data_IF_799783343558
#
_entry.id   IF_799783343558
#
_cell.length_a   1.000
_cell.length_b   1.000
_cell.length_c   1.000
_cell.angle_alpha   90.00
_cell.angle_beta   90.00
_cell.angle_gamma   90.00
#
_symmetry.space_group_name_H-M   'P 1'
#
loop_
_entity.id
_entity.type
_entity.pdbx_description
1 polymer ?
#
# COMPACT_ATOMS: atom_id res chain seq x y z
N UNK A 1 -4.70 -31.46 -24.69
CA UNK A 1 -5.12 -30.90 -23.39
C UNK A 1 -5.64 -29.33 -24.14
N UNK A 2 -6.45 -28.57 -24.15
CA UNK A 2 -6.57 -27.55 -24.48
C UNK A 2 -5.81 -26.48 -23.22
N UNK A 3 -5.27 -25.24 -24.05
CA UNK A 3 -4.24 -24.64 -23.71
C UNK A 3 -5.55 -23.31 -22.41
N UNK A 4 -4.77 -23.01 -21.39
CA UNK A 4 -5.86 -21.68 -21.07
C UNK A 4 -5.32 -20.23 -21.78
N UNK A 5 -6.38 -19.65 -22.09
CA UNK A 5 -6.15 -18.95 -22.55
C UNK A 5 -6.65 -17.31 -21.80
N UNK A 6 -5.96 -16.52 -22.27
CA UNK A 6 -5.57 -15.13 -21.37
C UNK A 6 -5.16 -13.76 -22.47
N UNK A 7 -6.56 -12.87 -21.86
CA UNK A 7 -6.72 -11.52 -22.87
C UNK A 7 -5.89 -10.86 -21.12
N UNK A 8 -5.42 -9.73 -22.26
CA UNK A 8 -5.02 -8.95 -21.41
C UNK A 8 -5.25 -7.30 -21.77
N UNK A 9 -5.67 -6.64 -20.57
CA UNK A 9 -6.46 -5.34 -21.09
C UNK A 9 -5.57 -4.17 -20.72
N UNK A 10 -4.83 -3.46 -21.80
CA UNK A 10 -3.66 -2.18 -21.61
C UNK A 10 -2.83 -3.17 -21.67
N UNK A 11 -1.72 -2.31 -22.83
CA UNK A 11 -0.65 -2.95 -22.88
C UNK A 11 0.93 -1.90 -22.90
N UNK A 12 0.21 -1.42 -21.31
CA UNK A 12 1.58 -0.67 -20.87
C UNK A 12 2.78 -0.88 -20.00
N UNK A 13 3.41 -0.47 -19.08
CA UNK A 13 4.69 -1.09 -18.20
C UNK A 13 4.07 -2.72 -17.45
N UNK A 14 2.60 -2.95 -17.46
CA UNK A 14 2.47 -3.88 -16.47
C UNK A 14 1.61 -5.23 -17.68
N UNK A 15 0.91 -4.64 -18.32
CA UNK A 15 0.26 -5.28 -19.40
C UNK A 15 1.88 -6.70 -20.12
N UNK A 16 2.58 -5.56 -20.85
CA UNK A 16 3.50 -6.11 -21.61
C UNK A 16 4.25 -6.95 -20.66
N UNK A 17 5.37 -6.81 -19.30
CA UNK A 17 6.06 -7.47 -18.22
C UNK A 17 5.07 -8.64 -17.82
N UNK A 18 3.35 -8.75 -17.99
CA UNK A 18 2.68 -10.11 -18.29
C UNK A 18 3.05 -10.64 -18.99
N UNK A 19 2.60 -10.17 -20.37
CA UNK A 19 3.03 -10.91 -21.53
C UNK A 19 4.56 -11.69 -21.93
N UNK A 20 5.35 -10.70 -21.45
CA UNK A 20 6.62 -11.53 -21.47
C UNK A 20 6.79 -12.37 -20.59
N UNK A 21 6.48 -12.40 -19.48
CA UNK A 21 6.42 -13.17 -18.49
C UNK A 21 5.93 -14.24 -18.93
N UNK A 22 4.39 -14.76 -19.52
CA UNK A 22 3.72 -15.92 -19.80
C UNK A 22 4.78 -16.68 -21.17
N UNK A 23 5.35 -15.61 -21.83
CA UNK A 23 6.05 -16.26 -23.05
C UNK A 23 7.50 -16.85 -22.05
N UNK A 24 8.58 -16.16 -21.27
CA UNK A 24 9.32 -16.68 -20.93
C UNK A 24 9.42 -17.75 -20.14
N UNK A 25 8.29 -17.66 -19.21
CA UNK A 25 8.23 -18.92 -18.24
C UNK A 25 6.99 -19.70 -18.23
N UNK A 26 6.77 -19.94 -19.58
CA UNK A 26 6.26 -21.01 -20.64
C UNK A 26 6.33 -22.70 -19.80
N UNK A 27 7.40 -22.61 -20.01
CA UNK A 27 7.99 -24.16 -19.48
C UNK A 27 7.38 -24.51 -17.70
N UNK A 28 7.61 -23.43 -16.94
CA UNK A 28 7.45 -23.43 -15.73
C UNK A 28 5.73 -23.03 -14.97
N UNK A 29 4.78 -22.59 -16.05
CA UNK A 29 3.70 -22.63 -15.96
C UNK A 29 2.96 -23.65 -16.30
N UNK A 30 3.20 -24.42 -17.66
CA UNK A 30 2.94 -25.61 -17.75
C UNK A 30 3.37 -26.88 -17.23
N UNK A 31 4.16 -27.04 -16.19
CA UNK A 31 4.67 -28.07 -15.13
C UNK A 31 4.01 -27.79 -14.16
N UNK A 32 3.34 -26.23 -13.93
CA UNK A 32 2.70 -26.81 -12.52
C UNK A 32 1.09 -26.07 -12.82
N UNK A 33 0.78 -25.82 -13.82
CA UNK A 33 -0.90 -26.04 -14.09
C UNK A 33 -1.45 -27.12 -15.12
N UNK A 34 -0.52 -28.77 -15.21
CA UNK A 34 -0.13 -28.93 -16.13
C UNK A 34 -1.17 -28.75 -17.70
N UNK A 35 -1.12 -27.12 -17.74
CA UNK A 35 -1.86 -26.63 -18.86
C UNK A 35 -0.67 -26.00 -19.98
N UNK A 36 -0.55 -25.71 -20.67
CA UNK A 36 0.10 -24.33 -21.52
C UNK A 36 -0.83 -22.89 -21.58
N UNK A 37 -0.27 -21.77 -21.35
CA UNK A 37 -0.97 -20.61 -20.55
C UNK A 37 -0.54 -19.85 -22.17
N UNK A 38 -1.40 -19.37 -23.21
CA UNK A 38 -1.44 -18.51 -24.46
C UNK A 38 -2.08 -17.33 -24.17
N UNK A 39 -1.65 -16.38 -24.53
CA UNK A 39 -2.33 -14.78 -24.76
C UNK A 39 -3.22 -15.12 -25.48
N UNK A 40 -4.33 -14.96 -25.85
CA UNK A 40 -5.43 -15.08 -26.73
C UNK A 40 -5.51 -13.32 -27.39
N UNK A 41 -5.81 -12.59 -26.62
CA UNK A 41 -6.36 -11.51 -27.11
C UNK A 41 -5.07 -10.41 -26.10
N UNK A 42 -4.97 -9.02 -26.88
CA UNK A 42 -4.41 -7.60 -26.13
C UNK A 42 -5.48 -6.43 -26.31
N UNK A 43 -5.88 -5.79 -25.24
CA UNK A 43 -6.73 -4.67 -25.44
C UNK A 43 -5.62 -3.44 -25.57
N UNK A 44 -5.96 -2.64 -26.50
CA UNK A 44 -5.01 -1.89 -26.32
C UNK A 44 -5.86 -0.08 -26.69
N UNK A 45 -5.16 1.19 -26.44
CA UNK A 45 -6.06 2.13 -26.31
C UNK A 45 -5.69 3.07 -27.90
N UNK A 46 -4.06 2.52 -28.26
CA UNK A 46 -3.62 3.26 -29.86
C UNK A 46 -3.08 1.93 -30.85
N UNK A 47 -3.70 1.60 -31.71
CA UNK A 47 -3.21 0.36 -32.91
C UNK A 47 -1.73 1.02 -33.99
N UNK A 48 -1.66 2.54 -33.66
CA UNK A 48 -0.49 3.15 -34.19
C UNK A 48 0.97 2.81 -33.52
N UNK A 49 1.05 2.39 -32.31
CA UNK A 49 2.18 2.34 -31.31
C UNK A 49 2.39 0.84 -31.44
N UNK A 50 3.56 0.66 -32.28
CA UNK A 50 4.40 -1.28 -32.26
C UNK A 50 4.64 -0.98 -31.30
N UNK A 51 4.32 -2.90 -31.38
CA UNK A 51 4.70 -3.55 -29.91
C UNK A 51 4.98 -4.92 -30.29
N UNK A 52 5.70 -5.32 -29.37
CA UNK A 52 6.56 -6.81 -30.13
C UNK A 52 5.19 -7.72 -29.19
N UNK A 53 4.48 -8.45 -30.27
CA UNK A 53 3.30 -9.12 -29.90
C UNK A 53 3.09 -10.28 -30.70
N UNK A 54 3.22 -11.28 -30.90
CA UNK A 54 2.89 -12.60 -31.70
C UNK A 54 1.85 -12.42 -32.81
N UNK A 55 1.95 -12.80 -33.93
CA UNK A 55 0.73 -12.31 -34.85
C UNK A 55 -0.40 -13.33 -34.78
N UNK A 56 -0.15 -14.57 -33.97
CA UNK A 56 -1.51 -15.09 -33.56
C UNK A 56 -2.64 -14.37 -32.90
N UNK A 57 -1.59 -13.52 -31.90
CA UNK A 57 -3.03 -12.93 -31.12
C UNK A 57 -3.46 -11.78 -31.51
N UNK A 58 -4.84 -11.45 -31.09
CA UNK A 58 -5.74 -10.54 -31.58
C UNK A 58 -5.53 -9.62 -30.69
N UNK A 59 -5.31 -8.30 -31.45
CA UNK A 59 -4.93 -7.04 -30.95
C UNK A 59 -5.85 -6.10 -31.10
N UNK A 60 -6.39 -5.79 -30.28
CA UNK A 60 -7.70 -4.85 -30.69
C UNK A 60 -8.49 -3.68 -29.81
N UNK A 61 -9.08 -2.12 -29.53
CA UNK A 61 -9.33 -1.44 -29.32
C UNK A 61 -10.79 -1.62 -28.99
N UNK A 62 -11.00 -3.09 -29.27
CA UNK A 62 -12.55 -3.14 -28.70
C UNK A 62 -12.78 -4.56 -28.00
N UNK A 63 -13.34 -4.39 -27.03
CA UNK A 63 -13.46 -4.91 -25.85
C UNK A 63 -14.56 -6.34 -26.56
N UNK A 64 -15.45 -5.99 -27.10
CA UNK A 64 -16.28 -6.84 -27.81
C UNK A 64 -15.65 -7.73 -28.43
N UNK A 65 -14.71 -7.51 -29.19
CA UNK A 65 -14.07 -8.45 -30.36
C UNK A 65 -13.61 -9.79 -28.96
N UNK A 66 -13.20 -9.52 -28.25
CA UNK A 66 -12.36 -10.30 -26.86
C UNK A 66 -13.37 -11.17 -26.11
N UNK A 67 -14.75 -10.56 -26.19
CA UNK A 67 -15.80 -11.58 -25.27
C UNK A 67 -16.15 -12.29 -26.70
N UNK A 68 -16.15 -12.04 -27.85
CA UNK A 68 -16.49 -12.96 -28.66
C UNK A 68 -15.34 -14.16 -28.97
N UNK A 69 -14.28 -13.99 -28.64
CA UNK A 69 -13.64 -15.39 -28.43
C UNK A 69 -14.04 -16.99 -27.64
N UNK A 70 -13.60 -17.81 -28.80
CA UNK A 70 -14.11 -19.34 -28.61
C UNK A 70 -14.03 -19.83 -27.36
N UNK A 71 -12.66 -19.20 -26.75
CA UNK A 71 -12.34 -19.86 -25.46
C UNK A 71 -11.97 -18.33 -25.40
N UNK A 72 -12.08 -18.03 -23.58
CA UNK A 72 -11.22 -16.96 -23.00
C UNK A 72 -11.38 -17.95 -21.27
N UNK A 73 -10.40 -18.15 -20.97
CA UNK A 73 -10.43 -18.44 -19.09
C UNK A 73 -9.91 -17.47 -18.31
N UNK A 74 -9.01 -16.40 -18.69
CA UNK A 74 -8.71 -15.38 -18.06
C UNK A 74 -8.89 -14.27 -18.52
N UNK A 75 -9.29 -13.30 -17.52
CA UNK A 75 -8.87 -11.48 -17.68
C UNK A 75 -7.84 -10.98 -17.04
N UNK A 76 -6.69 -10.09 -17.25
CA UNK A 76 -5.97 -9.75 -16.83
C UNK A 76 -6.59 -8.35 -17.40
N UNK A 77 -5.84 -7.30 -16.04
CA UNK A 77 -6.31 -6.05 -16.28
C UNK A 77 -5.20 -5.60 -15.87
N UNK A 78 -4.44 -4.54 -16.77
CA UNK A 78 -3.49 -3.41 -16.19
C UNK A 78 -3.63 -2.23 -16.88
N UNK A 79 -4.96 -1.70 -16.52
CA UNK A 79 -5.17 -0.27 -16.95
C UNK A 79 -5.76 0.95 -15.66
N UNK A 80 -5.09 1.96 -15.94
CA UNK A 80 -5.31 2.96 -15.29
C UNK A 80 -6.39 3.42 -14.51
N UNK A 81 -7.36 3.53 -15.16
CA UNK A 81 -8.62 4.44 -15.04
C UNK A 81 -9.69 3.50 -14.46
N UNK A 82 -10.94 3.83 -13.79
CA UNK A 82 -11.66 2.92 -12.91
C UNK A 82 -12.82 2.55 -13.90
N UNK A 83 -13.33 3.49 -14.73
CA UNK A 83 -14.00 3.41 -16.41
C UNK A 83 -13.40 3.33 -17.09
N UNK A 84 -13.19 2.54 -18.47
CA UNK A 84 -14.54 1.63 -18.29
C UNK A 84 -13.56 0.05 -17.91
N UNK A 85 -12.65 -0.01 -17.03
CA UNK A 85 -12.05 -0.98 -16.47
C UNK A 85 -13.23 -1.89 -15.59
N UNK A 86 -13.64 -1.32 -14.42
CA UNK A 86 -14.71 -2.19 -13.92
C UNK A 86 -16.09 -2.76 -14.96
N UNK A 87 -16.28 -1.92 -15.47
CA UNK A 87 -17.59 -2.39 -16.75
C UNK A 87 -16.83 -3.83 -17.55
N UNK A 88 -15.50 -3.57 -17.78
CA UNK A 88 -14.70 -4.44 -18.74
C UNK A 88 -14.90 -6.27 -17.37
N UNK A 89 -14.80 -5.52 -16.55
CA UNK A 89 -14.03 -6.91 -15.41
C UNK A 89 -15.67 -7.39 -15.43
N UNK A 90 -16.73 -7.00 -14.82
CA UNK A 90 -17.90 -7.49 -14.65
C UNK A 90 -18.26 -8.21 -16.19
N UNK A 91 -18.37 -7.98 -17.23
CA UNK A 91 -18.51 -8.51 -18.17
C UNK A 91 -17.76 -9.88 -18.44
N UNK A 92 -16.60 -9.47 -18.28
CA UNK A 92 -15.94 -10.91 -18.22
C UNK A 92 -16.21 -11.86 -17.26
N UNK A 93 -16.33 -11.10 -15.91
CA UNK A 93 -17.10 -12.34 -15.42
C UNK A 93 -18.49 -13.10 -15.29
N UNK A 94 -19.51 -12.19 -15.80
CA UNK A 94 -20.34 -12.80 -16.17
C UNK A 94 -20.41 -13.65 -17.57
N UNK A 95 -18.92 -13.98 -18.44
CA UNK A 95 -19.03 -14.45 -19.41
C UNK A 95 -18.40 -15.81 -18.96
N UNK A 96 -17.96 -15.83 -17.53
CA UNK A 96 -17.50 -17.32 -17.02
C UNK A 96 -15.57 -16.91 -16.70
N UNK A 97 -15.32 -15.72 -17.13
CA UNK A 97 -14.02 -15.51 -17.03
C UNK A 97 -13.34 -15.44 -15.51
N UNK A 98 -12.34 -16.03 -14.95
CA UNK A 98 -11.58 -16.05 -13.79
C UNK A 98 -10.85 -14.17 -14.19
N UNK A 99 -11.08 -13.35 -12.75
CA UNK A 99 -10.15 -11.85 -13.05
C UNK A 99 -8.84 -11.50 -12.10
N UNK A 100 -7.55 -11.11 -13.04
CA UNK A 100 -7.20 -10.85 -12.39
C UNK A 100 -7.18 -8.91 -12.93
N UNK A 101 -6.22 -8.26 -11.50
CA UNK A 101 -6.04 -6.84 -11.57
C UNK A 101 -4.97 -6.76 -11.21
N UNK A 102 -4.52 -5.56 -11.69
CA UNK A 102 -3.87 -4.81 -11.10
C UNK A 102 -3.57 -3.02 -10.44
N UNK A 103 -5.08 -2.86 -10.61
CA UNK A 103 -5.74 -1.41 -10.87
C UNK A 103 -6.68 -1.35 -9.31
N UNK A 104 -5.39 -0.65 -8.32
CA UNK A 104 -5.63 -0.39 -7.15
C UNK A 104 -6.97 0.80 -6.73
N UNK A 105 -7.49 1.68 -7.05
CA UNK A 105 -8.62 2.52 -7.20
C UNK A 105 -9.78 2.02 -7.61
N UNK A 106 -9.53 1.27 -8.78
CA UNK A 106 -10.71 0.80 -9.24
C UNK A 106 -11.31 -0.53 -7.99
N UNK A 107 -10.17 -1.28 -7.84
CA UNK A 107 -10.58 -2.44 -6.97
C UNK A 107 -10.69 -1.65 -5.35
N UNK A 108 -10.27 -1.22 -4.98
CA UNK A 108 -10.38 -0.15 -3.34
C UNK A 108 -12.08 0.51 -3.30
N UNK A 109 -13.05 0.74 -4.71
CA UNK A 109 -14.11 1.38 -4.95
C UNK A 109 -14.78 0.19 -5.26
N UNK A 110 -14.29 -0.70 -5.59
CA UNK A 110 -15.58 -2.18 -7.12
C UNK A 110 -15.17 -3.17 -6.20
N UNK A 111 -13.81 -3.76 -5.34
CA UNK A 111 -13.48 -5.05 -5.12
C UNK A 111 -14.45 -6.13 -4.67
N UNK A 112 -15.94 -5.45 -3.67
CA UNK A 112 -16.71 -5.67 -2.99
C UNK A 112 -17.38 -6.47 -4.38
N UNK A 113 -18.12 -5.89 -5.08
CA UNK A 113 -19.26 -5.94 -6.25
C UNK A 113 -18.67 -7.05 -7.16
N UNK A 114 -17.19 -7.09 -7.27
CA UNK A 114 -16.56 -7.97 -8.03
C UNK A 114 -15.78 -9.35 -7.27
N UNK A 115 -15.94 -9.40 -6.24
CA UNK A 115 -16.16 -10.75 -5.38
C UNK A 115 -17.36 -11.19 -5.36
N UNK A 116 -18.51 -10.22 -4.85
CA UNK A 116 -19.83 -10.82 -5.17
C UNK A 116 -20.35 -11.48 -6.44
N UNK A 117 -20.23 -11.03 -7.47
CA UNK A 117 -19.81 -10.94 -8.92
C UNK A 117 -19.63 -12.24 -8.80
N UNK A 118 -18.18 -12.30 -9.42
CA UNK A 118 -17.75 -14.03 -9.12
C UNK A 118 -17.83 -14.59 -8.41
N UNK A 119 -18.71 -14.80 -7.37
CA UNK A 119 -18.95 -15.99 -6.62
C UNK A 119 -20.29 -16.27 -6.89
N UNK A 120 -21.54 -15.60 -7.60
CA UNK A 120 -21.95 -16.01 -8.38
C UNK A 120 -22.05 -16.41 -9.64
N UNK A 121 -21.07 -16.00 -10.26
CA UNK A 121 -20.62 -16.64 -11.49
C UNK A 121 -19.35 -17.98 -11.31
N UNK A 122 -19.31 -18.57 -10.37
CA UNK A 122 -18.38 -19.56 -10.10
C UNK A 122 -16.92 -19.45 -10.60
N UNK A 123 -16.04 -17.86 -10.69
CA UNK A 123 -14.83 -17.52 -11.04
C UNK A 123 -14.39 -16.89 -10.20
N UNK A 124 -12.75 -16.84 -9.77
CA UNK A 124 -12.00 -16.36 -9.01
C UNK A 124 -11.45 -14.76 -9.15
N UNK A 125 -11.08 -14.24 -8.33
CA UNK A 125 -10.23 -13.25 -8.35
C UNK A 125 -9.23 -12.27 -7.64
N UNK A 126 -7.77 -12.51 -8.75
CA UNK A 126 -6.66 -12.57 -8.47
C UNK A 126 -6.56 -10.42 -8.01
N UNK A 127 -5.56 -10.52 -7.26
CA UNK A 127 -5.82 -8.94 -6.90
C UNK A 127 -4.12 -8.49 -6.06
N UNK A 128 -3.22 -9.50 -6.17
CA UNK A 128 -1.81 -9.35 -5.35
C UNK A 128 -1.36 -8.24 -6.24
N UNK A 129 -1.36 -7.56 -7.45
CA UNK A 129 -0.72 -6.29 -7.83
C UNK A 129 -1.25 -5.32 -7.58
N UNK A 130 -2.22 -5.03 -7.05
CA UNK A 130 -2.96 -4.05 -6.70
C UNK A 130 -2.64 -3.48 -4.98
N UNK A 131 -1.70 -4.13 -4.29
CA UNK A 131 -0.64 -3.96 -3.20
C UNK A 131 0.96 -4.03 -3.25
N UNK A 132 1.46 -3.22 -2.42
CA UNK A 132 2.88 -3.48 -2.98
C UNK A 132 3.58 -4.19 -3.63
N UNK A 133 3.23 -4.20 -4.80
CA UNK A 133 4.01 -4.68 -6.36
C UNK A 133 4.25 -6.30 -6.54
N UNK A 134 5.85 -6.31 -6.06
CA UNK A 134 6.23 -7.90 -6.47
C UNK A 134 6.49 -8.44 -4.67
N UNK A 135 5.59 -7.70 -3.82
CA UNK A 135 5.84 -8.58 -2.72
C UNK A 135 4.45 -9.27 -2.51
N UNK A 136 4.37 -10.34 -2.28
CA UNK A 136 3.05 -11.52 -2.05
C UNK A 136 1.96 -11.14 -0.73
N UNK A 137 1.90 -9.65 -0.33
CA UNK A 137 1.02 -9.76 1.00
C UNK A 137 -0.58 -10.08 0.84
N UNK A 138 -0.51 -10.10 -0.03
CA UNK A 138 -2.52 -10.50 -0.26
C UNK A 138 -2.29 -11.80 0.19
N UNK A 139 -1.28 -12.92 -0.28
CA UNK A 139 -1.34 -14.22 -0.25
C UNK A 139 -1.00 -14.56 0.84
N UNK A 140 -0.03 -14.28 1.37
CA UNK A 140 0.76 -14.03 2.85
C UNK A 140 -0.57 -13.47 3.86
N UNK A 141 -1.80 -12.57 3.63
CA UNK A 141 -2.59 -12.05 4.55
C UNK A 141 -3.97 -13.95 4.23
N UNK A 142 -3.98 -14.59 3.39
CA UNK A 142 -5.03 -15.57 2.81
C UNK A 142 -4.26 -16.57 3.57
N UNK A 143 -2.96 -16.92 3.99
CA UNK A 143 -2.53 -18.27 4.69
C UNK A 143 -2.94 -17.80 5.66
N UNK A 144 -2.17 -16.75 6.35
CA UNK A 144 -2.06 -16.63 8.25
C UNK A 144 -3.79 -16.67 8.30
N UNK A 145 -4.56 -16.30 7.96
CA UNK A 145 -6.15 -15.55 7.89
C UNK A 145 -6.91 -17.16 8.19
N UNK A 146 -6.22 -18.03 7.70
CA UNK A 146 -6.92 -19.49 8.32
C UNK A 146 -6.72 -19.71 9.92
N UNK A 147 -6.22 -19.37 10.21
CA UNK A 147 -5.97 -19.52 11.99
C UNK A 147 -5.40 -18.59 12.59
N UNK A 148 -4.45 -17.87 12.37
CA UNK A 148 -4.08 -16.07 12.83
C UNK A 148 -5.26 -15.22 12.93
N UNK A 149 -5.62 -14.45 13.97
CA UNK A 149 -6.15 -13.25 14.29
C UNK A 149 -5.52 -11.95 14.10
N UNK A 150 -5.54 -11.61 12.91
CA UNK A 150 -4.59 -10.08 12.46
C UNK A 150 -5.13 -9.20 13.47
N UNK A 151 -4.13 -8.01 13.76
CA UNK A 151 -4.28 -7.41 15.42
C UNK A 151 -3.94 -6.13 14.66
N UNK A 152 -3.09 -5.81 13.76
CA UNK A 152 -2.56 -4.96 12.49
C UNK A 152 -1.66 -5.27 11.41
N UNK A 153 -1.68 -4.46 10.66
CA UNK A 153 -1.20 -4.21 9.78
C UNK A 153 -0.38 -2.51 9.37
N UNK A 154 0.45 -2.34 9.34
CA UNK A 154 1.34 -1.42 8.51
C UNK A 154 2.22 -1.44 7.36
N UNK A 155 2.14 -0.72 6.99
CA UNK A 155 3.15 -0.30 5.62
C UNK A 155 4.00 0.83 5.24
N UNK A 156 5.11 0.80 4.25
CA UNK A 156 5.16 1.58 3.65
C UNK A 156 4.67 0.82 1.98
N UNK A 157 3.58 1.81 1.87
CA UNK A 157 2.72 1.50 0.59
C UNK A 157 3.42 2.13 -0.66
N UNK A 158 3.95 3.40 -0.79
CA UNK A 158 4.51 4.10 -1.94
C UNK A 158 6.55 4.21 -2.41
N UNK A 159 6.39 4.14 -3.02
CA UNK A 159 7.94 3.77 -3.49
C UNK A 159 8.46 5.43 -4.09
N UNK A 160 7.28 6.47 -4.30
CA UNK A 160 7.70 7.49 -4.65
C UNK A 160 7.73 8.50 -3.53
N UNK A 161 7.13 8.20 -2.14
CA UNK A 161 7.30 8.66 -1.35
C UNK A 161 8.29 8.63 -0.16
N UNK A 162 8.32 7.36 -0.28
CA UNK A 162 9.64 6.88 0.34
C UNK A 162 10.98 6.97 0.06
N UNK A 163 10.95 7.15 -1.73
CA UNK A 163 12.16 7.47 -2.26
C UNK A 163 12.33 9.34 -2.26
N UNK A 164 10.93 10.30 -2.16
CA UNK A 164 11.49 11.30 -1.95
C UNK A 164 12.05 11.74 -0.54
N UNK A 165 11.35 10.94 0.64
CA UNK A 165 11.81 11.58 1.91
C UNK A 165 13.38 10.48 2.07
N UNK A 166 14.01 9.67 1.58
CA UNK A 166 15.35 9.01 1.60
C UNK A 166 16.09 10.15 1.22
N UNK A 167 15.55 10.62 -0.43
CA UNK A 167 16.45 11.61 -0.85
C UNK A 167 17.04 12.49 -0.17
N UNK A 168 15.71 13.30 0.33
CA UNK A 168 15.67 14.75 0.97
C UNK A 168 16.93 14.29 2.52
N UNK A 169 16.64 13.19 2.59
CA UNK A 169 17.47 13.08 3.74
C UNK A 169 19.30 12.26 3.98
N UNK A 170 19.10 11.59 2.96
CA UNK A 170 20.53 11.52 1.91
C UNK A 170 21.50 12.51 1.67
N UNK A 171 20.68 13.12 0.37
CA UNK A 171 21.33 14.06 -0.31
C UNK A 171 20.90 15.38 0.33
N UNK A 172 20.24 15.79 1.47
CA UNK A 172 20.10 16.99 1.97
C UNK A 172 19.15 17.93 0.64
N UNK A 173 18.82 17.46 -0.14
CA UNK A 173 17.91 17.88 -0.65
C UNK A 173 16.67 18.75 0.02
N UNK A 174 15.98 19.96 -0.49
CA UNK A 174 14.44 20.10 -0.20
C UNK A 174 13.53 18.66 -0.93
N UNK A 175 12.43 18.94 -1.01
CA UNK A 175 11.06 18.48 -0.98
C UNK A 175 10.83 18.63 -2.95
N UNK A 176 11.10 19.69 -3.55
CA UNK A 176 10.75 20.13 -4.76
C UNK A 176 11.82 19.25 -5.75
N UNK A 177 13.39 19.45 -5.15
CA UNK A 177 14.25 18.51 -5.78
C UNK A 177 14.62 17.08 -5.85
N UNK A 178 14.34 16.85 -4.42
CA UNK A 178 13.92 15.20 -4.40
C UNK A 178 12.34 14.60 -5.51
N UNK A 179 11.66 15.24 -5.08
CA UNK A 179 10.38 15.32 -6.31
C UNK A 179 10.69 15.68 -7.69
N UNK A 180 12.01 16.12 -8.30
CA UNK A 180 12.56 16.25 -9.54
C UNK A 180 13.16 15.31 -9.95
N UNK A 181 14.24 14.84 -9.08
CA UNK A 181 14.88 13.84 -8.95
C UNK A 181 14.13 12.35 -9.06
N UNK A 182 12.89 12.04 -8.51
CA UNK A 182 11.90 11.24 -8.99
C UNK A 182 11.17 10.90 -10.23
N UNK A 183 10.98 11.95 -10.52
CA UNK A 183 10.26 12.48 -12.26
C UNK A 183 11.18 12.11 -12.70
N UNK A 184 12.52 11.76 -12.95
CA UNK A 184 13.67 12.18 -13.88
C UNK A 184 13.88 10.59 -13.87
N UNK A 185 13.63 9.95 -12.81
CA UNK A 185 13.88 8.98 -12.64
C UNK A 185 13.00 7.62 -12.84
N UNK A 186 11.80 8.47 -13.44
CA UNK A 186 10.45 7.82 -14.08
C UNK A 186 9.45 7.38 -12.84
N UNK A 187 10.34 7.56 -11.24
CA UNK A 187 9.60 7.08 -9.87
C UNK A 187 8.25 7.77 -9.79
N UNK A 188 7.54 9.31 -10.61
CA UNK A 188 6.98 9.99 -10.35
C UNK A 188 6.18 10.68 -11.89
N UNK A 189 4.95 10.60 -11.93
CA UNK A 189 4.47 11.33 -13.18
C UNK A 189 4.69 12.89 -13.21
N UNK A 190 4.62 13.45 -13.86
CA UNK A 190 4.50 14.62 -14.20
C UNK A 190 3.39 15.88 -12.94
N UNK A 191 1.98 14.58 -12.79
CA UNK A 191 0.97 15.21 -11.56
C UNK A 191 1.71 13.88 -10.38
N UNK A 192 2.20 13.97 -9.10
CA UNK A 192 2.71 13.69 -8.41
C UNK A 192 1.54 13.53 -7.47
N UNK A 193 0.48 14.10 -7.20
CA UNK A 193 -0.61 14.23 -6.43
C UNK A 193 -0.41 12.96 -5.25
N UNK A 194 -1.35 11.79 -6.52
CA UNK A 194 -1.66 10.34 -5.87
C UNK A 194 -0.55 9.76 -4.57
N UNK A 195 0.74 10.52 -5.41
CA UNK A 195 2.07 9.81 -4.44
C UNK A 195 2.43 10.37 -3.38
N UNK A 196 2.30 11.78 -3.34
CA UNK A 196 2.54 12.83 -2.49
C UNK A 196 1.84 13.11 -1.43
N UNK A 197 0.21 13.10 -1.67
CA UNK A 197 -0.32 13.29 -1.14
C UNK A 197 -1.62 12.23 -0.34
N UNK A 198 -0.43 11.05 -0.60
CA UNK A 198 -1.05 9.74 -0.02
C UNK A 198 -1.97 8.82 -0.67
N UNK A 199 -2.98 9.08 -1.79
CA UNK A 199 -3.99 8.96 -2.00
C UNK A 199 -3.70 7.15 -2.66
N UNK A 200 -2.52 6.81 -3.20
CA UNK A 200 -2.10 5.65 -3.57
C UNK A 200 -2.07 4.88 -2.18
N UNK A 201 -0.96 5.25 -1.00
CA UNK A 201 -1.48 4.20 0.41
C UNK A 201 -2.90 4.24 0.71
N UNK A 202 -3.54 5.37 0.50
CA UNK A 202 -5.12 5.14 0.87
C UNK A 202 -5.70 4.29 0.03
N UNK A 203 -5.84 4.08 -0.99
CA UNK A 203 -6.71 2.83 -1.55
C UNK A 203 -5.80 1.43 -1.46
N UNK A 204 -4.47 1.25 -1.39
CA UNK A 204 -4.42 0.12 -1.03
C UNK A 204 -4.05 0.07 1.16
N UNK A 205 -4.39 0.79 1.51
CA UNK A 205 -4.91 0.77 2.55
C UNK A 205 -6.45 -0.21 2.85
N UNK A 206 -7.17 0.62 2.12
CA UNK A 206 -8.30 0.28 1.72
C UNK A 206 -8.74 -1.56 1.74
N UNK A 207 -7.95 -1.81 0.58
CA UNK A 207 -7.64 -3.32 -0.05
C UNK A 207 -7.34 -4.26 0.98
N UNK A 208 -6.15 -3.48 1.73
CA UNK A 208 -5.28 -4.40 3.12
C UNK A 208 -6.59 -4.40 4.36
N UNK A 209 -7.41 -3.63 4.62
CA UNK A 209 -8.44 -3.68 5.90
C UNK A 209 -9.59 -4.45 5.24
N UNK A 210 -9.87 -4.38 4.40
CA UNK A 210 -10.95 -5.52 3.90
C UNK A 210 -10.45 -7.19 3.93
N UNK A 211 -9.40 -7.25 3.56
CA UNK A 211 -8.43 -8.31 3.21
C UNK A 211 -8.01 -9.14 4.88
N UNK A 212 -7.81 -8.16 5.81
CA UNK A 212 -7.17 -8.75 6.76
C UNK A 212 -8.40 -8.63 8.05
N UNK A 213 -9.07 -7.53 8.04
CA UNK A 213 -10.32 -7.13 8.84
C UNK A 213 -11.82 -8.10 8.28
N UNK A 214 -12.06 -8.36 7.14
CA UNK A 214 -13.20 -8.73 5.93
C UNK A 214 -14.16 -7.23 6.12
N UNK A 215 -13.75 -5.77 6.72
CA UNK A 215 -14.47 -5.08 6.22
C UNK A 215 -13.86 -3.66 5.91
N UNK A 216 -14.00 -2.21 5.60
CA UNK A 216 -13.11 -1.06 6.04
C UNK A 216 -13.69 0.10 6.46
N UNK A 217 -12.77 0.72 7.31
CA UNK A 217 -13.14 1.51 7.79
C UNK A 217 -14.10 2.73 7.16
N UNK A 218 -14.66 3.88 7.38
CA UNK A 218 -15.41 4.79 6.71
C UNK A 218 -14.49 5.46 6.27
N UNK A 219 -14.17 5.93 4.97
CA UNK A 219 -13.45 6.51 4.00
C UNK A 219 -13.17 7.83 4.23
N UNK A 220 -14.04 8.77 5.33
CA UNK A 220 -14.13 9.87 5.16
C UNK A 220 -13.23 10.07 7.12
N UNK A 221 -13.07 8.63 7.75
CA UNK A 221 -12.66 8.97 8.73
C UNK A 221 -11.40 8.20 9.01
N UNK A 222 -10.49 8.37 7.50
CA UNK A 222 -9.31 7.57 7.59
C UNK A 222 -8.31 8.62 7.69
N UNK A 223 -7.57 9.15 8.39
CA UNK A 223 -6.31 9.72 8.63
C UNK A 223 -5.60 9.69 7.65
N UNK A 224 -5.35 11.02 6.45
CA UNK A 224 -4.43 11.20 5.49
C UNK A 224 -4.23 12.08 5.18
N UNK A 225 -2.86 11.82 5.34
CA UNK A 225 -1.86 13.51 5.30
C UNK A 225 -0.17 13.04 4.39
N UNK A 226 -0.27 13.58 3.34
CA UNK A 226 0.74 13.87 2.55
C UNK A 226 2.35 14.49 3.15
N UNK A 227 3.11 14.11 2.33
CA UNK A 227 4.54 14.24 2.92
C UNK A 227 4.64 15.34 2.52
N UNK A 228 4.20 16.40 1.55
CA UNK A 228 4.72 18.14 0.93
C UNK A 228 4.96 19.38 2.39
N UNK A 229 4.19 18.87 3.27
CA UNK A 229 5.15 19.84 4.35
C UNK A 229 6.07 19.14 5.05
N UNK A 230 7.07 18.13 4.77
CA UNK A 230 8.03 17.80 5.75
C UNK A 230 9.44 18.72 4.71
N UNK A 231 10.06 19.59 5.83
CA UNK A 231 10.98 20.22 5.42
C UNK A 231 12.35 19.42 5.31
N UNK A 232 13.49 19.88 5.11
CA UNK A 232 14.89 19.45 5.31
C UNK A 232 15.41 19.60 6.29
N UNK A 233 15.31 20.82 7.43
CA UNK A 233 14.95 21.23 8.83
C UNK A 233 14.66 20.19 9.84
N UNK A 234 13.57 19.65 9.47
CA UNK A 234 12.51 18.74 10.41
C UNK A 234 13.39 17.11 9.66
N UNK A 235 13.55 17.24 8.68
CA UNK A 235 14.35 15.83 8.75
C UNK A 235 15.75 15.80 9.58
N UNK A 236 16.75 16.54 9.02
CA UNK A 236 17.92 16.51 10.39
C UNK A 236 17.72 17.02 11.98
N UNK A 237 16.30 17.61 12.30
CA UNK A 237 16.16 17.69 13.24
C UNK A 237 15.72 16.19 13.93
N UNK A 238 15.02 15.70 12.87
CA UNK A 238 14.74 13.88 13.69
C UNK A 238 16.10 13.14 13.75
N UNK A 239 17.30 13.58 12.30
CA UNK A 239 17.97 12.89 11.98
C UNK A 239 19.37 13.02 13.79
N UNK A 240 19.30 14.11 13.79
CA UNK A 240 19.87 14.20 15.52
C UNK A 240 19.36 13.59 16.85
N UNK A 241 18.35 12.85 16.66
CA UNK A 241 17.65 12.29 17.65
C UNK A 241 17.91 10.56 17.20
N UNK A 242 18.31 10.41 15.98
CA UNK A 242 18.06 9.04 15.99
C UNK A 242 16.40 8.55 14.79
N UNK A 243 16.10 9.46 14.74
CA UNK A 243 14.78 9.10 13.71
C UNK A 243 15.11 9.54 12.82
N UNK A 244 13.95 8.56 11.56
CA UNK A 244 13.51 8.69 10.20
C UNK A 244 12.27 8.89 9.91
N UNK A 245 12.04 9.73 8.76
CA UNK A 245 10.30 10.38 8.36
C UNK A 245 10.00 9.01 7.23
N UNK A 246 9.12 8.02 7.75
CA UNK A 246 8.41 7.27 6.90
C UNK A 246 6.79 7.81 6.82
N UNK A 247 6.45 7.27 5.42
CA UNK A 247 4.78 7.94 5.07
C UNK A 247 3.91 6.19 5.46
N UNK A 248 3.81 6.09 6.26
CA UNK A 248 3.01 4.66 7.30
C UNK A 248 1.33 4.99 6.73
N UNK A 249 0.99 3.00 6.42
CA UNK A 249 -0.20 3.14 6.25
C UNK A 249 -0.52 2.43 7.68
N UNK A 250 -1.38 2.38 8.51
CA UNK A 250 -1.91 2.08 9.25
C UNK A 250 -2.89 1.43 9.54
N UNK A 251 -3.48 0.09 10.16
CA UNK A 251 -4.80 -0.40 10.38
C UNK A 251 -4.58 -1.52 11.26
N UNK A 252 -5.41 -0.86 12.06
CA UNK A 252 -5.51 -1.67 13.52
C UNK A 252 -6.99 -2.02 13.86
N UNK A 253 -7.51 -3.02 14.50
CA UNK A 253 -9.05 -3.26 15.53
C UNK A 253 -8.81 -2.85 16.90
N UNK A 254 -9.40 -1.78 17.18
CA UNK A 254 -10.03 -1.13 18.33
C UNK A 254 -10.87 -1.36 18.39
N UNK A 255 -11.45 -1.85 20.22
CA UNK A 255 -13.03 -1.90 20.56
C UNK A 255 -14.00 -1.79 19.67
N UNK A 256 -13.65 -3.14 18.64
CA UNK A 256 -14.45 -3.47 17.43
C UNK A 256 -14.56 -2.26 16.30
N UNK A 257 -13.68 -1.28 16.50
CA UNK A 257 -13.71 -0.36 14.90
C UNK A 257 -12.30 -0.42 14.47
N UNK A 258 -12.41 -0.51 12.82
CA UNK A 258 -11.10 -0.33 12.36
C UNK A 258 -10.76 1.22 12.38
N UNK A 259 -9.62 0.98 12.76
CA UNK A 259 -8.85 2.41 12.56
C UNK A 259 -7.59 2.23 11.50
N UNK A 260 -7.78 3.41 10.79
CA UNK A 260 -6.77 3.34 9.72
C UNK A 260 -6.27 4.68 9.11
N UNK A 261 -5.35 4.81 9.40
CA UNK A 261 -4.12 6.43 8.88
C UNK A 261 -2.87 5.69 7.53
N UNK A 262 -2.66 6.90 6.99
CA UNK A 262 -2.11 7.17 5.84
C UNK A 262 -1.21 8.66 6.65
N UNK A 263 0.28 8.68 6.65
CA UNK A 263 0.53 9.79 7.41
C UNK A 263 2.30 9.57 7.68
N UNK A 264 2.68 10.83 7.82
CA UNK A 264 4.05 10.83 7.72
C UNK A 264 4.07 10.51 9.09
N UNK A 265 5.14 9.60 9.80
CA UNK A 265 5.70 9.11 11.25
C UNK A 265 6.76 9.16 11.06
N UNK A 266 7.76 9.74 12.36
CA UNK A 266 8.77 8.92 13.01
C UNK A 266 9.13 7.86 13.48
N UNK A 267 10.69 7.38 12.96
CA UNK A 267 10.82 5.74 13.17
C UNK A 267 11.98 5.50 14.03
N UNK A 268 12.21 4.95 14.85
CA UNK A 268 13.61 4.78 15.54
C UNK A 268 14.18 3.23 14.83
N UNK A 269 15.12 3.82 15.17
CA UNK A 269 16.52 2.42 15.01
C UNK A 269 15.75 0.94 14.94
N UNK A 270 15.15 0.68 15.83
CA UNK A 270 14.34 -0.77 16.33
C UNK A 270 13.45 -1.32 15.15
N UNK A 271 12.60 0.13 14.76
CA UNK A 271 11.35 -0.33 14.27
C UNK A 271 11.67 -0.74 12.18
N UNK A 272 10.87 -1.91 12.11
CA UNK A 272 11.30 -2.78 10.79
C UNK A 272 11.44 -1.77 9.67
N UNK A 273 10.65 -0.81 10.10
CA UNK A 273 10.39 0.41 8.47
C UNK A 273 12.20 1.24 8.18
N UNK A 274 12.82 1.25 9.66
CA UNK A 274 14.27 2.47 9.70
C UNK A 274 14.61 2.42 8.55
N UNK A 275 14.88 1.24 7.69
CA UNK A 275 15.89 1.09 6.44
C UNK A 275 15.37 0.46 5.12
N UNK A 276 13.73 0.63 5.08
CA UNK A 276 13.09 0.80 4.19
C UNK A 276 13.65 2.01 3.33
N UNK A 277 14.20 2.06 2.32
CA UNK A 277 14.98 3.31 1.58
C UNK A 277 14.42 3.06 0.07
N UNK A 278 14.51 4.50 -0.65
CA UNK A 278 14.48 4.30 -1.75
C UNK A 278 12.74 3.76 -1.95
N UNK A 279 13.25 3.47 -3.58
CA UNK A 279 11.62 2.86 -4.00
C UNK A 279 10.62 1.40 -3.29
N UNK A 280 11.64 1.30 -2.37
CA UNK A 280 11.16 -0.23 -1.85
C UNK A 280 9.76 0.10 -0.62
N UNK A 281 8.96 -0.97 -0.68
CA UNK A 281 8.33 -0.87 0.00
C UNK A 281 8.03 -2.06 1.10
N UNK A 282 7.21 -1.91 2.20
CA UNK A 282 7.46 -2.64 3.43
C UNK A 282 5.73 -2.87 4.04
N UNK A 283 5.77 -3.79 4.41
CA UNK A 283 4.40 -4.15 5.07
C UNK A 283 4.45 -5.30 6.53
N UNK A 284 4.21 -4.69 7.54
CA UNK A 284 4.22 -5.62 8.92
C UNK A 284 2.82 -6.04 9.08
N UNK A 285 2.95 -7.37 9.16
CA UNK A 285 1.25 -8.04 9.64
C UNK A 285 1.60 -8.62 11.59
N UNK A 286 0.86 -7.95 11.96
CA UNK A 286 0.69 -8.55 13.57
C UNK A 286 -0.02 -9.24 13.69
N UNK A 287 -0.19 -10.21 14.62
CA UNK A 287 -1.14 -11.37 14.51
C UNK A 287 -1.00 -11.91 16.23
N UNK A 288 -1.94 -12.99 16.67
CA UNK A 288 -2.18 -13.40 18.03
C UNK A 288 -1.05 -14.43 17.93
N UNK A 289 -0.68 -15.19 17.52
CA UNK A 289 0.14 -16.44 16.89
C UNK A 289 1.51 -16.82 16.87
N UNK A 290 1.57 -16.22 15.57
CA UNK A 290 2.54 -15.98 14.68
C UNK A 290 3.54 -14.81 15.13
N UNK A 291 3.13 -13.98 15.59
CA UNK A 291 3.60 -12.42 16.21
C UNK A 291 3.81 -11.18 14.60
N UNK A 292 4.88 -11.04 14.94
CA UNK A 292 5.26 -9.85 14.01
C UNK A 292 5.74 -10.81 12.60
N UNK A 293 5.38 -10.83 11.53
CA UNK A 293 5.52 -10.46 9.98
C UNK A 293 6.11 -9.56 9.56
N UNK A 294 7.72 -9.11 8.81
CA UNK A 294 7.63 -8.16 7.89
C UNK A 294 8.07 -8.84 6.45
N UNK A 295 7.66 -8.07 5.26
CA UNK A 295 7.62 -8.23 4.05
C UNK A 295 8.32 -7.43 3.23
N UNK A 296 9.26 -7.09 2.56
CA UNK A 296 9.93 -6.25 2.24
C UNK A 296 10.64 -6.36 0.53
N UNK A 297 10.07 -5.08 -0.50
CA UNK A 297 11.13 -5.75 -1.58
C UNK A 297 10.23 -4.80 -2.67
N UNK A 298 10.62 -4.82 -3.59
CA UNK A 298 9.82 -3.78 -5.34
C UNK A 298 8.11 -3.58 -4.93
N UNK A 299 8.05 -2.49 -4.70
CA UNK A 299 6.96 -2.12 -4.09
C UNK A 299 6.36 -1.66 -6.04
N UNK A 300 6.95 -2.12 -6.69
CA UNK A 300 6.38 -1.38 -8.63
C UNK A 300 7.44 -1.43 -9.49
N UNK A 301 7.30 -1.70 -10.26
CA UNK A 301 7.59 -2.20 -11.76
C UNK A 301 7.36 -3.03 -12.60
N UNK A 302 8.13 -3.18 -14.26
CA UNK A 302 7.37 -3.93 -14.69
C UNK A 302 7.32 -5.34 -14.77
N UNK A 303 8.18 -5.97 -13.94
CA UNK A 303 8.24 -7.30 -13.41
C UNK A 303 7.80 -7.68 -11.97
N UNK A 304 8.51 -6.92 -11.03
CA UNK A 304 8.02 -7.27 -10.14
C UNK A 304 6.33 -7.27 -9.63
N UNK A 305 5.41 -6.19 -10.30
CA UNK A 305 3.99 -6.09 -10.43
C UNK A 305 3.37 -7.37 -11.32
N UNK A 306 4.01 -7.87 -12.48
CA UNK A 306 4.06 -8.76 -13.46
C UNK A 306 4.14 -10.29 -12.58
N UNK A 307 4.55 -10.16 -12.02
CA UNK A 307 5.14 -11.47 -10.66
C UNK A 307 3.82 -11.96 -9.90
N UNK A 308 3.36 -10.52 -9.56
CA UNK A 308 2.33 -10.70 -8.74
C UNK A 308 1.14 -10.99 -9.74
N UNK A 309 0.99 -10.48 -10.74
CA UNK A 309 -0.50 -11.30 -11.80
C UNK A 309 0.07 -12.28 -12.09
N UNK A 310 1.20 -12.77 -11.79
CA UNK A 310 1.33 -14.27 -12.87
C UNK A 310 0.89 -15.66 -11.72
N UNK A 311 1.61 -15.25 -10.50
CA UNK A 311 1.08 -15.62 -9.24
C UNK A 311 -0.59 -15.96 -8.99
N UNK A 312 -1.14 -15.27 -9.12
CA UNK A 312 -2.66 -14.86 -8.94
C UNK A 312 -3.15 -15.57 -10.59
N UNK A 313 -2.34 -15.45 -11.30
CA UNK A 313 -2.79 -16.41 -12.68
C UNK A 313 -2.79 -18.02 -12.09
N UNK A 314 -1.35 -18.45 -11.50
CA UNK A 314 -1.62 -19.86 -10.51
C UNK A 314 -2.55 -19.84 -9.86
N UNK A 315 -2.80 -19.22 -8.86
CA UNK A 315 -3.52 -19.38 -7.63
C UNK A 315 -5.45 -19.31 -8.13
N UNK A 316 -5.46 -18.49 -9.13
CA UNK A 316 -6.80 -18.71 -9.84
C UNK A 316 -7.25 -20.15 -10.10
N UNK A 317 -6.55 -20.45 -10.98
CA UNK A 317 -6.28 -21.64 -11.40
C UNK A 317 -6.41 -23.18 -10.65
N UNK A 318 -5.78 -22.64 -9.96
CA UNK A 318 -5.27 -23.79 -8.62
C UNK A 318 -7.04 -23.75 -7.76
N UNK A 319 -7.12 -22.59 -7.52
CA UNK A 319 -7.77 -22.39 -6.14
C UNK A 319 -9.44 -22.78 -6.69
N UNK A 320 -10.21 -23.54 -5.96
CA UNK A 320 -11.62 -23.41 -5.74
C UNK A 320 -12.38 -21.89 -5.77
N UNK A 321 -13.40 -21.56 -6.87
CA UNK A 321 -13.92 -20.35 -6.44
C UNK A 321 -14.44 -20.35 -4.67
N UNK A 322 -13.57 -19.44 -3.95
CA UNK A 322 -13.57 -19.43 -2.48
C UNK A 322 -14.55 -18.61 -2.53
N UNK A 323 -15.22 -18.62 -1.34
CA UNK A 323 -16.52 -18.35 -0.79
C UNK A 323 -15.88 -16.95 -0.15
N UNK A 324 -16.92 -15.84 -0.39
CA UNK A 324 -16.40 -14.19 -0.05
C UNK A 324 -15.82 -13.85 1.10
N UNK A 325 -16.13 -15.14 1.93
CA UNK A 325 -15.60 -14.57 3.29
C UNK A 325 -14.83 -15.06 4.02
N UNK A 326 -13.71 -14.12 3.86
CA UNK A 326 -12.91 -14.20 5.38
C UNK A 326 -13.74 -13.67 6.27
N UNK A 327 -14.00 -14.82 7.06
CA UNK A 327 -14.98 -14.62 8.34
C UNK A 327 -14.00 -13.52 9.27
N UNK A 328 -14.37 -12.65 9.75
CA UNK A 328 -13.83 -12.18 10.66
C UNK A 328 -14.31 -12.38 11.89
N UNK A 329 -12.52 -13.59 12.38
CA UNK A 329 -13.23 -13.94 13.78
C UNK A 329 -13.33 -12.57 14.72
N UNK A 330 -14.81 -12.60 15.14
CA UNK A 330 -15.45 -11.33 16.07
C UNK A 330 -14.73 -11.11 17.19
N UNK A 331 -13.66 -11.77 17.84
CA UNK A 331 -13.18 -11.51 19.29
C UNK A 331 -12.35 -10.25 19.15
N UNK A 332 -12.62 -9.18 19.59
CA UNK A 332 -11.80 -7.99 20.00
C UNK A 332 -10.76 -8.37 20.92
N UNK A 333 -9.95 -8.23 20.55
CA UNK A 333 -8.48 -8.59 21.29
C UNK A 333 -8.21 -7.36 22.21
N UNK A 334 -7.79 -6.53 23.23
CA UNK A 334 -7.71 -5.56 23.46
C UNK A 334 -6.53 -5.04 23.78
N UNK A 335 -6.18 -4.47 22.03
CA UNK A 335 -4.96 -3.53 23.05
C UNK A 335 -4.16 -3.75 24.33
N UNK A 336 -3.06 -3.81 24.25
CA UNK A 336 -2.72 -3.59 25.24
C UNK A 336 -2.80 -1.58 25.46
N UNK A 337 -4.14 -1.60 26.42
CA UNK A 337 -4.72 -0.05 26.94
C UNK A 337 -3.36 0.76 27.41
N UNK A 338 -2.69 1.36 26.61
CA UNK A 338 -2.13 2.48 27.02
C UNK A 338 -3.21 3.19 28.46
N UNK A 339 -3.31 2.90 29.18
CA UNK A 339 -4.37 3.30 30.46
C UNK A 339 -4.55 5.37 30.05
N UNK A 340 -3.50 5.79 29.69
CA UNK A 340 -3.75 7.39 29.38
C UNK A 340 -3.67 8.02 27.63
N UNK A 341 -3.35 7.07 26.97
CA UNK A 341 -3.21 7.59 25.74
C UNK A 341 -2.84 8.39 25.31
N UNK A 342 -1.20 8.28 26.08
CA UNK A 342 -0.64 9.92 25.67
C UNK A 342 0.31 8.69 24.74
N UNK A 343 0.78 9.31 23.66
CA UNK A 343 1.87 8.98 22.66
C UNK A 343 2.90 10.03 22.38
N UNK A 344 3.98 9.41 21.92
CA UNK A 344 5.60 10.31 21.68
C UNK A 344 5.28 11.07 20.70
N UNK A 345 5.37 12.75 20.70
CA UNK A 345 4.96 13.50 19.22
C UNK A 345 6.56 14.29 19.57
N UNK A 346 7.16 14.43 17.99
CA UNK A 346 7.51 15.70 17.81
C UNK A 346 6.54 17.01 16.97
N UNK A 347 6.99 17.83 17.73
CA UNK A 347 6.12 19.32 17.56
C UNK A 347 6.98 20.44 17.17
N UNK A 348 6.51 21.09 16.00
CA UNK A 348 7.29 22.09 15.35
C UNK A 348 6.96 23.15 14.93
N UNK A 349 8.11 24.30 15.10
CA UNK A 349 7.16 26.01 15.30
C UNK A 349 6.82 26.07 16.61
N UNK A 350 6.92 25.69 17.45
CA UNK A 350 6.78 26.39 18.93
C UNK A 350 7.41 27.45 18.94
N UNK A 351 6.45 28.36 19.98
CA UNK A 351 7.49 30.02 20.15
C UNK A 351 8.31 29.33 21.57
N UNK A 352 7.54 28.67 22.65
CA UNK A 352 7.64 28.50 23.63
C UNK A 352 7.15 27.13 24.42
N UNK A 353 7.90 26.84 25.20
CA UNK A 353 7.24 25.70 26.27
C UNK A 353 5.88 26.60 27.00
N UNK A 354 4.71 25.76 27.13
CA UNK A 354 3.52 26.26 27.97
C UNK A 354 3.28 25.11 28.90
N UNK A 355 2.99 25.83 30.07
CA UNK A 355 2.91 24.91 31.38
C UNK A 355 1.08 24.33 30.68
N UNK A 356 1.32 23.11 30.63
CA UNK A 356 0.24 22.22 30.68
C UNK A 356 0.36 21.18 31.07
N UNK A 357 -0.50 20.96 32.37
CA UNK A 357 -0.94 19.66 32.96
C UNK A 357 -0.65 18.10 32.29
N UNK A 358 -1.03 18.56 30.95
CA UNK A 358 -1.66 17.33 30.02
C UNK A 358 -0.51 16.81 29.22
N UNK A 359 0.68 17.94 28.83
CA UNK A 359 1.76 17.58 28.29
C UNK A 359 3.12 17.40 28.74
N UNK A 360 3.55 16.43 28.72
CA UNK A 360 5.13 15.86 29.20
C UNK A 360 5.79 16.63 28.25
N UNK A 361 6.50 17.28 28.86
CA UNK A 361 8.10 17.96 27.81
C UNK A 361 8.82 17.07 28.23
N UNK A 362 9.50 16.65 26.65
CA UNK A 362 10.56 15.34 27.12
C UNK A 362 12.18 16.01 26.85
N UNK A 363 12.07 16.71 25.25
CA UNK A 363 13.39 17.73 24.61
C UNK A 363 12.82 18.49 24.36
N UNK A 364 14.27 19.66 23.95
CA UNK A 364 14.18 20.18 22.91
C UNK A 364 15.34 20.09 21.65
N UNK A 365 14.66 19.67 20.46
CA UNK A 365 15.71 18.86 19.94
C UNK A 365 16.10 20.08 18.82
N UNK A 366 15.58 21.27 18.71
CA UNK A 366 16.33 22.47 17.79
C UNK A 366 15.22 23.94 18.41
N UNK A 367 15.76 24.80 18.17
CA UNK A 367 14.71 26.06 18.15
C UNK A 367 13.63 25.71 17.82
N UNK A 368 12.82 26.35 18.70
CA UNK A 368 11.23 25.70 18.12
C UNK A 368 10.55 24.59 18.26
N UNK A 369 11.55 23.38 17.90
CA UNK A 369 10.94 22.12 18.03
C UNK A 369 11.25 21.32 19.11
N UNK A 370 10.20 20.11 19.33
CA UNK A 370 10.37 19.34 21.27
C UNK A 370 9.69 18.21 20.64
N UNK A 371 10.06 17.15 21.57
CA UNK A 371 9.31 16.03 21.67
C UNK A 371 8.70 16.52 23.22
N UNK A 372 7.17 15.68 22.86
CA UNK A 372 6.30 15.47 24.08
C UNK A 372 5.88 14.34 24.12
N UNK A 373 5.29 14.15 25.13
CA UNK A 373 4.31 12.66 25.60
C UNK A 373 3.02 13.38 26.20
N UNK A 374 1.94 13.22 24.80
CA UNK A 374 0.46 14.01 25.34
C UNK A 374 -0.33 12.83 24.80
N UNK A 375 -1.46 13.26 24.65
CA UNK A 375 -3.03 12.57 23.53
C UNK A 375 -2.87 13.38 23.00
N UNK A 376 -3.22 12.75 21.22
CA UNK A 376 -3.37 13.21 20.31
C UNK A 376 -4.05 14.75 20.56
N UNK A 377 -5.43 14.84 21.30
CA UNK A 377 -5.79 15.95 20.84
C UNK A 377 -5.53 16.68 22.17
N UNK A 378 -4.50 17.02 23.02
CA UNK A 378 -4.04 17.62 23.03
C UNK A 378 -2.50 18.28 22.54
N UNK A 379 -2.29 17.76 22.07
CA UNK A 379 -1.61 17.99 21.01
C UNK A 379 -1.96 19.24 19.64
N UNK A 380 -2.97 18.55 19.24
CA UNK A 380 -3.56 19.50 18.02
C UNK A 380 -4.44 20.87 18.80
N UNK A 381 -4.68 20.59 20.45
CA UNK A 381 -4.76 21.81 20.96
C UNK A 381 -3.79 23.00 21.37
N UNK A 382 -2.51 22.01 21.57
CA UNK A 382 -1.54 22.68 21.83
C UNK A 382 -1.48 23.91 20.87
N UNK A 383 -1.10 22.92 19.09
CA UNK A 383 -0.59 23.42 17.82
C UNK A 383 -1.64 24.53 17.00
N UNK A 384 -2.43 24.42 17.57
CA UNK A 384 -3.67 25.31 17.10
C UNK A 384 -3.43 26.80 18.00
N UNK A 385 -3.41 26.75 19.60
CA UNK A 385 -2.99 27.74 20.51
C UNK A 385 -1.80 28.60 19.99
N UNK A 386 -0.91 27.91 19.92
CA UNK A 386 0.91 28.29 19.60
C UNK A 386 0.97 28.78 18.18
N UNK A 387 -0.21 28.63 17.34
CA UNK A 387 0.28 28.63 15.51
C UNK A 387 1.71 27.92 15.44
N UNK A 388 1.37 26.89 15.80
CA UNK A 388 2.41 26.06 15.63
C UNK A 388 2.69 25.18 14.18
N UNK A 389 3.84 24.68 13.50
CA UNK A 389 3.62 24.48 12.06
C UNK A 389 3.22 23.11 11.56
N UNK A 390 3.67 22.02 12.66
CA UNK A 390 3.07 20.55 12.71
C UNK A 390 3.28 20.25 14.08
N UNK A 391 2.57 18.46 13.92
CA UNK A 391 3.00 17.70 15.04
C UNK A 391 3.51 16.29 14.17
N UNK A 392 4.02 15.14 14.32
CA UNK A 392 4.59 13.73 14.03
C UNK A 392 4.51 13.03 15.15
N UNK A 393 3.81 11.89 15.08
CA UNK A 393 4.01 10.48 15.90
C UNK A 393 5.45 10.05 15.89
N UNK A 394 5.87 9.69 17.55
CA UNK A 394 7.23 8.49 17.12
C UNK A 394 6.83 7.56 17.47
N UNK A 395 7.33 6.60 16.85
CA UNK A 395 7.31 5.07 17.47
C UNK A 395 8.75 4.50 17.13
N UNK A 396 8.46 3.96 18.32
CA UNK A 396 9.75 3.02 18.79
C UNK A 396 10.96 4.05 19.52
N UNK A 397 12.05 3.66 19.97
CA UNK A 397 12.74 3.97 20.19
C UNK A 397 13.83 5.30 19.53
N UNK A 398 14.37 6.31 20.49
CA UNK A 398 14.77 7.34 20.06
C UNK A 398 16.11 7.90 20.89
N UNK A 399 17.41 8.27 20.60
CA UNK A 399 18.55 8.78 21.49
C UNK A 399 18.08 10.15 21.74
N UNK A 400 17.69 9.63 23.61
CA UNK A 400 18.05 11.48 23.97
C UNK A 400 18.91 11.48 24.76
N UNK A 401 19.49 12.64 24.50
CA UNK A 401 20.55 12.43 25.96
C UNK A 401 19.72 13.35 26.85
N UNK A 402 19.60 12.19 27.93
CA UNK A 402 18.50 12.72 29.21
C UNK A 402 20.05 13.90 29.92
N UNK A 403 19.58 15.01 29.16
CA UNK A 403 20.22 16.06 30.16
C UNK A 403 19.31 16.46 31.69
N UNK A 404 20.42 15.69 32.41
CA UNK A 404 19.66 15.73 33.90
C UNK A 404 19.30 17.15 34.31
N UNK A 405 18.57 17.41 33.74
CA UNK A 405 18.09 19.01 34.94
C UNK A 405 16.58 18.69 35.53
N UNK A 406 17.01 18.06 36.67
CA UNK A 406 16.08 18.53 38.12
C UNK A 406 15.30 19.53 38.88
N UNK A 407 13.99 19.46 37.63
CA UNK A 407 13.37 20.37 38.29
C UNK A 407 13.66 20.32 39.67
N UNK A 408 13.69 20.85 40.11
CA UNK A 408 13.96 20.87 41.73
C UNK A 408 12.51 21.92 41.95
N UNK A 409 11.15 21.39 42.29
CA UNK A 409 10.32 22.02 42.81
C UNK A 409 10.28 22.72 44.03
N UNK A 410 10.00 24.02 43.55
CA UNK A 410 10.07 24.88 44.99
C UNK A 410 8.61 25.84 45.13
#
# INVERSE_FOLDING_TARGET
MSAIKVAILGFGTVGEGVYRTIQSHSEELTAVLGKKVEVAAVLIKNKQKERAINEDVLVTTDFSEILELPQLDIVVEAIVDKEPTFTFLKKAIERGCHIITANKEMFAHHGKELFELAEENHVSVGFEATVAGGIPVIQTLRQLLKINRVQQVQGILNGTSNFILTEMRVKKQSFAESLLSAQVNGYAEADPTNDVEGYDAFYKTMILSRIAFGEEPNWQDVEREGITSITIKLIEAAEKIGLRFKHIASLSRAGGQIKASVKPVLVGSEHPFYHVEGVENAVNVFSDIVGRITLQGPGAGMYPTASAVIEDLVYVCQSKPAKSSVTPSPTAISEPENPQGKETWLVYGLAKKQLNTSILWIEQVSEGTFIIQATKKDVEQLVRQQNAQGYYPIVGEYDVEMKDEVVTAL
#
